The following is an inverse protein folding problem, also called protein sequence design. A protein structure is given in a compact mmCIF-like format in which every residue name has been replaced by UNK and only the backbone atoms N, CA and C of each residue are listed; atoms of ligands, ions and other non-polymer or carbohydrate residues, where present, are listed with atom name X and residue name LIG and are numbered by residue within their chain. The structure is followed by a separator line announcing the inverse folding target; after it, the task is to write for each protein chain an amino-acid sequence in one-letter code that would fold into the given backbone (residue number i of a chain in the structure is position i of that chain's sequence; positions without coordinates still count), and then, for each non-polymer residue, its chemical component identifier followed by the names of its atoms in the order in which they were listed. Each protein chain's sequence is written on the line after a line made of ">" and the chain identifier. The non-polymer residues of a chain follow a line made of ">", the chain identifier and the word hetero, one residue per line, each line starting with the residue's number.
data_IF_780172985585
#
_entry.id   IF_780172985585
#
_cell.length_a   1.000
_cell.length_b   1.000
_cell.length_c   1.000
_cell.angle_alpha   90.00
_cell.angle_beta   90.00
_cell.angle_gamma   90.00
#
_symmetry.space_group_name_H-M   'P 1'
#
loop_
_entity.id
_entity.type
_entity.pdbx_description
1 polymer ?
#
# COMPACT_ATOMS: atom_id res chain seq x y z
N UNK A 1 9.35 -8.37 10.74
CA UNK A 1 9.37 -8.36 9.51
C UNK A 1 9.12 -9.97 8.19
N UNK A 2 10.40 -10.53 8.71
CA UNK A 2 10.62 -12.09 7.69
C UNK A 2 9.57 -12.81 8.62
N UNK A 3 8.94 -13.27 9.49
CA UNK A 3 7.45 -13.96 9.63
C UNK A 3 6.04 -13.26 9.33
N UNK A 4 5.80 -12.03 8.83
CA UNK A 4 4.86 -11.62 8.38
C UNK A 4 5.06 -11.49 6.81
N UNK A 5 6.43 -11.47 6.30
CA UNK A 5 6.39 -11.69 4.85
C UNK A 5 6.35 -13.46 4.51
N UNK A 6 6.91 -14.26 5.32
CA UNK A 6 6.61 -15.84 5.17
C UNK A 6 5.00 -16.16 5.31
N UNK A 7 4.38 -15.65 6.27
CA UNK A 7 2.89 -15.94 5.94
C UNK A 7 2.07 -15.10 4.75
N UNK A 8 2.65 -13.81 3.91
CA UNK A 8 2.28 -13.41 2.90
C UNK A 8 2.71 -14.77 1.70
N UNK A 9 3.89 -15.09 1.90
CA UNK A 9 4.23 -16.24 0.85
C UNK A 9 3.60 -17.13 0.82
N UNK A 10 3.19 -17.71 2.05
CA UNK A 10 2.28 -19.04 1.84
C UNK A 10 0.51 -18.64 1.66
N UNK A 11 0.14 -17.68 1.74
CA UNK A 11 -1.45 -17.12 0.58
C UNK A 11 -0.60 -17.34 -0.47
N UNK A 12 0.42 -16.21 -1.31
CA UNK A 12 0.06 -16.41 -2.80
C UNK A 12 0.91 -17.90 -3.12
N UNK A 13 1.47 -19.12 -2.28
CA UNK A 13 1.28 -20.48 -2.71
C UNK A 13 0.24 -21.42 -2.75
N UNK A 14 -0.59 -20.98 -1.66
CA UNK A 14 -1.87 -21.80 -1.66
C UNK A 14 -2.75 -20.88 -2.93
N UNK A 15 -2.69 -20.15 -3.43
CA UNK A 15 -3.38 -19.18 -4.51
C UNK A 15 -2.96 -19.69 -5.80
N UNK A 16 -1.48 -20.07 -6.05
CA UNK A 16 -0.73 -20.31 -7.19
C UNK A 16 -0.88 -21.80 -6.88
N UNK A 17 -1.15 -22.20 -6.78
CA UNK A 17 -1.32 -23.96 -6.51
C UNK A 17 -2.79 -23.89 -7.31
N UNK A 18 -3.61 -23.39 -6.26
CA UNK A 18 -5.35 -23.24 -6.89
C UNK A 18 -5.61 -22.95 -8.51
N UNK A 19 -4.85 -21.98 -8.92
CA UNK A 19 -5.18 -22.01 -9.81
C UNK A 19 -4.23 -22.77 -10.82
N UNK A 20 -3.14 -22.91 -10.27
CA UNK A 20 -2.21 -23.80 -11.83
C UNK A 20 -3.57 -25.18 -11.79
N UNK A 21 -4.06 -25.43 -10.57
CA UNK A 21 -4.33 -26.91 -10.58
C UNK A 21 -5.94 -26.80 -11.67
N UNK A 22 -6.48 -25.77 -11.40
CA UNK A 22 -7.14 -24.91 -12.29
C UNK A 22 -6.66 -24.65 -13.91
N UNK A 23 -5.82 -24.23 -14.25
CA UNK A 23 -5.60 -24.17 -15.62
C UNK A 23 -5.05 -25.90 -15.99
N UNK A 24 -4.45 -26.87 -15.63
CA UNK A 24 -4.71 -28.06 -15.77
C UNK A 24 -6.07 -28.77 -15.73
N UNK A 25 -7.10 -28.50 -15.45
CA UNK A 25 -8.12 -28.83 -15.49
C UNK A 25 -8.76 -28.22 -17.10
N UNK A 26 -8.39 -27.32 -17.29
CA UNK A 26 -8.65 -26.42 -18.22
C UNK A 26 -8.36 -27.02 -19.52
N UNK A 27 -7.15 -28.02 -19.60
CA UNK A 27 -6.46 -29.00 -20.67
C UNK A 27 -7.17 -29.93 -20.88
N UNK A 28 -7.96 -30.59 -19.93
CA UNK A 28 -9.03 -31.70 -19.70
C UNK A 28 -10.19 -31.24 -21.02
N UNK A 29 -10.09 -32.47 -21.62
CA UNK A 29 -11.42 -31.93 -22.36
C UNK A 29 -13.13 -32.73 -21.73
N UNK A 30 -12.70 -33.57 -20.81
CA UNK A 30 -13.79 -34.08 -20.05
C UNK A 30 -14.08 -33.21 -18.38
N UNK A 31 -12.98 -32.29 -18.20
CA UNK A 31 -13.62 -31.56 -17.12
C UNK A 31 -14.14 -30.16 -18.08
N UNK A 32 -13.68 -29.67 -18.83
CA UNK A 32 -14.00 -28.51 -19.93
C UNK A 32 -15.94 -28.95 -20.25
N UNK A 33 -15.84 -30.27 -21.02
CA UNK A 33 -16.68 -30.30 -21.32
C UNK A 33 -17.71 -30.44 -19.91
N UNK A 34 -17.73 -30.95 -18.61
CA UNK A 34 -18.61 -31.09 -17.37
C UNK A 34 -18.59 -29.62 -17.11
N UNK A 35 -17.67 -28.89 -16.84
CA UNK A 35 -18.26 -27.63 -16.86
C UNK A 35 -19.25 -26.79 -17.89
N UNK A 36 -18.75 -26.88 -18.94
CA UNK A 36 -19.78 -26.32 -19.92
C UNK A 36 -21.30 -26.63 -19.68
N UNK A 37 -21.16 -28.03 -19.26
CA UNK A 37 -22.54 -28.78 -19.40
C UNK A 37 -23.30 -27.85 -17.78
N UNK A 38 -22.73 -27.69 -17.22
CA UNK A 38 -23.30 -27.17 -15.85
C UNK A 38 -23.65 -25.70 -15.53
N UNK A 39 -23.08 -24.95 -16.87
CA UNK A 39 -23.39 -23.63 -17.05
C UNK A 39 -24.19 -23.58 -17.92
N UNK A 40 -24.21 -24.35 -18.77
CA UNK A 40 -25.61 -24.41 -19.61
C UNK A 40 -25.52 -23.63 -21.23
N UNK A 41 -26.00 -23.15 -21.81
CA UNK A 41 -26.45 -22.73 -23.49
C UNK A 41 -25.55 -21.16 -23.12
N UNK A 42 -24.90 -20.70 -23.99
CA UNK A 42 -24.25 -19.48 -23.83
C UNK A 42 -23.02 -19.44 -22.61
N UNK A 43 -22.63 -20.18 -22.20
CA UNK A 43 -22.12 -20.61 -21.18
C UNK A 43 -20.55 -19.13 -21.21
N UNK A 44 -20.35 -18.69 -22.16
CA UNK A 44 -18.65 -18.22 -22.82
C UNK A 44 -18.05 -18.65 -22.53
N UNK A 45 -17.67 -19.55 -21.65
CA UNK A 45 -16.42 -20.36 -21.57
C UNK A 45 -15.93 -21.13 -23.06
N UNK A 46 -14.85 -20.40 -23.71
CA UNK A 46 -14.59 -20.41 -25.14
C UNK A 46 -12.98 -21.12 -24.84
N UNK A 47 -12.74 -21.58 -25.59
CA UNK A 47 -11.09 -22.54 -25.96
C UNK A 47 -10.33 -21.09 -25.59
N UNK A 48 -10.93 -20.02 -26.55
CA UNK A 48 -9.61 -19.15 -26.16
C UNK A 48 -9.00 -18.61 -25.08
N UNK A 49 -10.64 -18.73 -24.03
CA UNK A 49 -10.76 -17.83 -22.83
C UNK A 49 -9.88 -18.59 -21.71
N UNK A 50 -10.24 -19.83 -22.09
CA UNK A 50 -9.14 -20.84 -21.59
C UNK A 50 -7.56 -20.83 -21.83
N UNK A 51 -7.16 -20.81 -22.77
CA UNK A 51 -5.44 -20.24 -23.32
C UNK A 51 -5.56 -19.04 -22.71
N UNK A 52 -6.30 -18.10 -22.98
CA UNK A 52 -5.52 -16.55 -22.21
C UNK A 52 -5.39 -17.15 -20.60
N UNK A 53 -6.42 -17.37 -19.66
CA UNK A 53 -6.11 -17.74 -18.43
C UNK A 53 -4.95 -18.44 -18.16
N UNK A 54 -4.24 -19.63 -18.88
CA UNK A 54 -2.78 -20.17 -18.87
C UNK A 54 -2.20 -18.90 -19.28
N UNK A 55 -2.50 -18.52 -20.30
CA UNK A 55 -1.32 -17.33 -20.57
C UNK A 55 -1.15 -16.79 -19.59
N UNK A 56 -1.77 -16.18 -19.15
CA UNK A 56 -1.91 -14.59 -18.20
C UNK A 56 -1.46 -15.54 -16.65
N UNK A 57 -1.96 -16.77 -15.73
CA UNK A 57 -0.76 -17.89 -14.85
C UNK A 57 -0.06 -17.40 -15.06
N UNK A 58 0.83 -18.02 -16.57
CA UNK A 58 1.93 -18.10 -16.40
C UNK A 58 3.10 -16.65 -16.85
N UNK A 59 2.38 -15.65 -17.57
CA UNK A 59 2.75 -14.58 -17.02
C UNK A 59 3.32 -14.18 -15.70
N UNK A 60 1.80 -14.28 -14.94
CA UNK A 60 1.74 -13.79 -13.21
C UNK A 60 2.67 -14.61 -12.39
N UNK A 61 3.02 -16.23 -12.72
CA UNK A 61 4.27 -16.98 -12.15
C UNK A 61 5.63 -16.15 -12.29
N UNK A 62 5.67 -15.78 -13.55
CA UNK A 62 6.71 -15.67 -14.12
C UNK A 62 7.18 -14.15 -13.32
N UNK A 63 6.10 -13.10 -13.49
CA UNK A 63 6.75 -11.91 -12.64
C UNK A 63 6.82 -11.87 -11.03
N UNK A 64 5.68 -13.18 -10.77
CA UNK A 64 6.05 -13.20 -9.14
C UNK A 64 7.04 -13.57 -8.55
N UNK A 65 8.48 -13.87 -9.35
CA UNK A 65 9.50 -14.56 -9.05
C UNK A 65 9.95 -13.37 -9.05
N UNK A 66 10.19 -12.04 -9.72
CA UNK A 66 10.95 -10.98 -10.08
C UNK A 66 10.31 -10.32 -8.72
N UNK A 67 9.33 -10.06 -8.55
CA UNK A 67 8.80 -9.51 -7.63
C UNK A 67 9.38 -9.89 -6.28
N UNK A 68 9.24 -11.36 -5.99
CA UNK A 68 9.92 -12.32 -4.57
C UNK A 68 11.23 -11.88 -4.45
N UNK A 69 11.98 -11.28 -5.60
CA UNK A 69 13.56 -11.38 -5.63
C UNK A 69 13.83 -9.91 -5.56
N UNK A 70 12.71 -8.59 -5.52
CA UNK A 70 12.70 -7.68 -4.65
C UNK A 70 12.61 -7.63 -3.21
N UNK A 71 11.63 -7.85 -2.78
CA UNK A 71 11.09 -8.90 -1.70
C UNK A 71 12.50 -9.03 -0.65
N UNK A 72 13.10 -10.24 -1.23
CA UNK A 72 14.00 -11.07 -0.67
C UNK A 72 15.08 -9.89 -0.09
N UNK A 73 15.78 -9.04 -1.51
CA UNK A 73 16.77 -8.13 -1.12
C UNK A 73 16.15 -7.11 -0.41
N UNK A 74 15.23 -6.68 -0.20
CA UNK A 74 14.62 -5.78 0.73
C UNK A 74 14.96 -6.47 2.15
N UNK A 75 14.37 -7.43 2.21
CA UNK A 75 14.33 -8.42 3.96
C UNK A 75 16.03 -8.45 3.77
N UNK A 76 17.20 -8.98 3.25
CA UNK A 76 18.52 -8.79 3.38
C UNK A 76 19.08 -7.81 3.54
N UNK A 77 18.58 -6.72 3.05
CA UNK A 77 19.22 -4.91 3.14
C UNK A 77 18.76 -4.83 4.42
N UNK A 78 17.90 -4.89 5.04
CA UNK A 78 16.98 -4.14 6.36
C UNK A 78 17.55 -5.16 7.56
N UNK A 79 17.68 -7.05 7.26
CA UNK A 79 18.24 -7.39 8.39
C UNK A 79 19.93 -7.22 8.47
N UNK A 80 20.66 -6.89 7.19
CA UNK A 80 22.28 -6.55 7.28
C UNK A 80 21.76 -4.71 8.60
N UNK A 81 21.12 -4.12 7.81
CA UNK A 81 21.04 -2.71 8.44
C UNK A 81 20.52 -2.38 10.29
N UNK A 82 19.88 -3.77 10.24
CA UNK A 82 19.21 -3.59 12.06
C UNK A 82 20.20 -3.82 12.90
N UNK A 83 21.30 -5.15 12.41
CA UNK A 83 22.47 -5.17 13.26
C UNK A 83 23.58 -3.59 13.35
N UNK A 84 23.50 -3.26 12.21
CA UNK A 84 24.56 -1.93 12.17
C UNK A 84 23.34 -0.65 13.33
N UNK A 85 22.34 -0.89 12.84
CA UNK A 85 21.20 0.75 13.72
C UNK A 85 21.25 -0.21 15.41
N UNK A 86 21.84 -1.23 15.68
CA UNK A 86 21.12 -1.51 17.21
C UNK A 86 22.59 -1.31 17.78
N UNK A 87 23.89 -1.57 16.81
CA UNK A 87 25.17 -0.73 18.23
C UNK A 87 25.80 0.30 17.88
N UNK A 88 25.23 1.33 17.56
CA UNK A 88 26.28 2.52 17.77
C UNK A 88 26.30 2.90 19.01
N UNK A 89 27.80 2.91 19.53
CA UNK A 89 28.18 3.58 20.65
C UNK A 89 28.55 5.23 20.54
N UNK A 90 28.26 5.55 19.46
CA UNK A 90 28.65 7.52 19.66
C UNK A 90 28.06 8.22 18.37
N UNK A 91 27.86 9.07 18.69
CA UNK A 91 26.98 10.00 17.74
C UNK A 91 27.31 10.06 16.08
N UNK A 92 28.92 10.19 15.51
CA UNK A 92 29.22 9.63 14.63
C UNK A 92 28.91 8.77 13.95
N UNK A 93 28.79 7.12 14.64
CA UNK A 93 29.35 5.93 14.67
C UNK A 93 27.29 5.82 14.01
N UNK A 94 26.52 6.73 15.06
CA UNK A 94 24.78 6.92 14.73
C UNK A 94 24.34 7.52 13.52
N UNK A 95 25.37 8.59 12.97
CA UNK A 95 24.91 9.52 11.87
C UNK A 95 25.73 8.51 10.52
N UNK A 96 26.54 7.09 10.93
CA UNK A 96 26.90 6.97 9.47
C UNK A 96 25.70 5.60 9.27
N UNK A 97 25.46 5.23 10.61
CA UNK A 97 24.37 3.56 10.25
C UNK A 97 23.23 4.34 9.66
N UNK A 98 22.88 5.92 10.44
CA UNK A 98 21.74 6.57 9.28
C UNK A 98 21.95 6.90 7.99
N UNK A 99 23.28 7.18 7.60
CA UNK A 99 23.42 7.96 5.88
C UNK A 99 23.20 6.12 5.34
N UNK A 100 23.51 5.08 5.92
CA UNK A 100 22.89 3.94 5.21
C UNK A 100 21.96 3.50 5.40
N UNK A 101 20.88 3.58 6.34
CA UNK A 101 19.46 3.67 6.55
C UNK A 101 18.09 4.09 5.38
N UNK A 102 19.34 5.98 5.64
CA UNK A 102 18.52 6.12 3.75
C UNK A 102 19.05 5.86 2.52
N UNK A 103 19.83 5.45 2.36
CA UNK A 103 20.31 4.64 1.21
C UNK A 103 19.86 3.25 0.90
N UNK A 104 19.70 2.91 1.73
CA UNK A 104 18.54 1.73 1.90
C UNK A 104 17.10 1.77 2.08
N UNK A 105 16.51 2.76 1.85
CA UNK A 105 15.14 3.51 2.15
C UNK A 105 14.76 3.00 0.59
N UNK A 106 15.53 3.16 -0.65
CA UNK A 106 15.22 2.94 -1.71
C UNK A 106 14.70 1.46 -2.34
N UNK A 107 15.47 0.80 -1.64
CA UNK A 107 15.18 -0.89 -1.49
C UNK A 107 14.21 -1.35 -1.05
N UNK A 108 13.74 -0.85 0.29
CA UNK A 108 12.59 -0.61 1.11
C UNK A 108 11.34 -0.38 0.59
N UNK A 109 11.51 0.67 0.06
CA UNK A 109 9.89 1.54 -0.80
C UNK A 109 10.14 0.38 -2.21
N UNK A 110 11.05 0.04 -3.31
CA UNK A 110 11.11 -1.31 -4.00
C UNK A 110 10.58 -2.45 -3.64
N UNK A 111 10.72 -3.13 -2.76
CA UNK A 111 10.28 -4.60 -2.08
C UNK A 111 8.27 -4.34 -1.79
N UNK A 112 8.27 -2.67 -1.00
CA UNK A 112 6.94 -2.69 -0.70
C UNK A 112 6.16 -2.91 -2.05
N UNK A 113 6.42 -1.68 -2.97
CA UNK A 113 5.46 -1.50 -4.40
C UNK A 113 5.65 -3.11 -4.96
N UNK A 114 6.86 -3.89 -4.94
CA UNK A 114 6.71 -5.54 -5.22
C UNK A 114 5.64 -5.84 -4.66
N UNK A 115 5.56 -5.94 -3.21
CA UNK A 115 4.27 -6.87 -2.38
C UNK A 115 3.36 -6.56 -2.90
N UNK A 116 3.07 -5.11 -3.17
CA UNK A 116 1.55 -4.66 -4.13
C UNK A 116 0.83 -4.85 -5.11
N UNK A 117 1.91 -4.70 -6.26
CA UNK A 117 2.00 -5.24 -6.80
C UNK A 117 1.61 -6.81 -7.41
N UNK A 118 2.40 -7.55 -6.63
CA UNK A 118 2.33 -9.24 -7.19
C UNK A 118 0.71 -9.62 -5.81
N UNK A 119 0.07 -8.77 -5.22
CA UNK A 119 -1.54 -8.86 -4.48
C UNK A 119 -2.19 -8.32 -6.02
N UNK A 120 -1.92 -7.43 -6.16
CA UNK A 120 -2.96 -6.95 -7.43
C UNK A 120 -3.23 -7.96 -8.71
N UNK A 121 -2.06 -8.45 -8.66
CA UNK A 121 -1.49 -9.52 -10.07
C UNK A 121 -2.59 -11.15 -9.81
N UNK A 122 -2.19 -11.46 -9.09
CA UNK A 122 -2.59 -12.61 -8.44
C UNK A 122 -4.19 -12.95 -7.66
N UNK A 123 -4.69 -11.18 -6.87
CA UNK A 123 -6.08 -11.21 -7.03
C UNK A 123 -6.73 -10.87 -8.53
N UNK A 124 -6.19 -10.29 -9.45
CA UNK A 124 -6.50 -10.38 -10.82
C UNK A 124 -7.43 -11.71 -11.24
N UNK A 125 -5.87 -12.55 -11.53
CA UNK A 125 -5.92 -13.73 -11.93
C UNK A 125 -7.21 -14.65 -11.18
N UNK A 126 -7.30 -14.23 -9.90
CA UNK A 126 -8.58 -14.52 -9.88
C UNK A 126 -9.72 -14.33 -9.80
N UNK A 127 -9.69 -13.37 -9.75
CA UNK A 127 -11.17 -12.68 -10.45
C UNK A 127 -11.35 -13.01 -11.82
N UNK A 128 -10.44 -13.00 -12.55
CA UNK A 128 -10.62 -13.95 -14.09
C UNK A 128 -11.18 -14.80 -13.81
N UNK A 129 -10.68 -16.27 -12.95
CA UNK A 129 -10.89 -17.67 -12.41
C UNK A 129 -12.46 -17.17 -12.18
N UNK A 130 -12.76 -16.50 -11.03
CA UNK A 130 -14.11 -16.53 -10.84
C UNK A 130 -15.24 -15.71 -11.32
N UNK A 131 -15.30 -15.05 -12.11
CA UNK A 131 -15.92 -14.06 -12.69
C UNK A 131 -16.24 -15.00 -13.96
N UNK A 132 -14.76 -14.95 -15.15
CA UNK A 132 -15.09 -15.11 -16.22
C UNK A 132 -14.91 -17.02 -16.49
N UNK A 133 -14.33 -18.00 -15.74
CA UNK A 133 -14.41 -19.14 -15.91
C UNK A 133 -15.03 -19.91 -15.08
N UNK A 134 -16.03 -19.04 -14.07
CA UNK A 134 -16.82 -19.17 -13.20
C UNK A 134 -16.24 -20.80 -12.20
N UNK A 135 -15.22 -20.49 -11.76
CA UNK A 135 -14.64 -21.34 -11.35
C UNK A 135 -15.30 -22.71 -10.42
N UNK A 136 -16.21 -21.88 -9.59
CA UNK A 136 -17.20 -22.40 -8.96
C UNK A 136 -18.23 -24.04 -9.36
N UNK A 137 -17.95 -23.77 -10.84
CA UNK A 137 -18.23 -24.83 -11.87
C UNK A 137 -17.54 -26.04 -11.92
N UNK A 138 -16.30 -25.83 -11.47
CA UNK A 138 -15.34 -26.91 -12.14
C UNK A 138 -15.13 -27.85 -10.98
N UNK A 139 -16.13 -28.90 -10.78
CA UNK A 139 -16.39 -29.42 -10.16
C UNK A 139 -16.52 -31.32 -10.92
N UNK A 140 -15.43 -32.34 -10.61
CA UNK A 140 -15.60 -33.68 -11.35
C UNK A 140 -15.08 -34.53 -10.95
N UNK A 141 -16.05 -35.29 -10.91
CA UNK A 141 -15.06 -36.89 -9.60
C UNK A 141 -13.46 -36.70 -9.88
N UNK A 142 -12.66 -36.11 -10.33
CA UNK A 142 -11.16 -36.04 -10.43
C UNK A 142 -10.54 -34.82 -9.82
N UNK A 143 -11.26 -34.01 -9.94
CA UNK A 143 -10.78 -32.68 -9.82
C UNK A 143 -11.96 -31.32 -9.10
N UNK A 144 -11.96 -31.16 -7.97
CA UNK A 144 -12.83 -29.91 -7.44
C UNK A 144 -12.11 -28.47 -7.51
N UNK A 145 -12.30 -27.60 -7.81
CA UNK A 145 -11.65 -26.14 -7.36
C UNK A 145 -11.50 -25.32 -6.24
N UNK A 146 -10.62 -25.41 -5.81
CA UNK A 146 -10.29 -25.21 -4.41
C UNK A 146 -10.90 -23.99 -3.63
N UNK A 147 -12.33 -23.36 -3.66
CA UNK A 147 -13.10 -22.15 -3.52
C UNK A 147 -12.80 -21.68 -2.22
N UNK A 148 -12.86 -22.76 -1.30
CA UNK A 148 -12.71 -22.05 -0.14
C UNK A 148 -11.73 -21.64 0.41
N UNK A 149 -10.06 -22.12 -0.06
CA UNK A 149 -8.99 -21.67 0.06
C UNK A 149 -8.98 -20.26 -0.73
N UNK A 150 -8.95 -19.98 -1.79
CA UNK A 150 -9.03 -19.51 -2.52
C UNK A 150 -9.30 -18.07 -1.70
N UNK A 151 -11.48 -18.13 -1.18
CA UNK A 151 -11.42 -17.38 -0.73
C UNK A 151 -11.18 -16.64 0.48
N UNK A 152 -10.37 -17.65 1.42
CA UNK A 152 -10.07 -17.04 2.67
C UNK A 152 -8.56 -16.36 1.96
N UNK A 153 -7.61 -17.16 0.97
CA UNK A 153 -6.16 -16.42 0.63
C UNK A 153 -6.61 -14.86 -0.24
N UNK A 154 -8.14 -14.57 -0.35
CA UNK A 154 -8.92 -13.46 -1.15
C UNK A 154 -8.49 -12.33 0.36
N UNK A 155 -9.27 -12.74 1.32
CA UNK A 155 -9.46 -12.23 2.63
C UNK A 155 -8.34 -11.62 2.95
N UNK A 156 -7.07 -12.73 3.00
CA UNK A 156 -5.86 -12.40 3.50
C UNK A 156 -5.20 -11.40 2.80
N UNK A 157 -5.17 -11.55 1.54
CA UNK A 157 -4.68 -10.54 0.46
C UNK A 157 -5.11 -9.15 0.43
N UNK A 158 -6.50 -8.68 1.23
CA UNK A 158 -7.15 -7.94 0.85
C UNK A 158 -6.79 -7.19 2.30
N UNK A 159 -7.12 -5.30 2.16
CA UNK A 159 -6.99 -4.95 3.23
C UNK A 159 -8.14 -4.99 3.87
N UNK A 160 -8.13 -4.73 5.28
CA UNK A 160 -9.15 -4.94 5.83
C UNK A 160 -10.46 -3.61 6.19
N UNK A 161 -11.14 -3.84 6.42
CA UNK A 161 -12.28 -3.02 6.13
C UNK A 161 -11.94 -2.45 7.49
N UNK A 162 -11.70 -1.17 7.91
CA UNK A 162 -11.58 -0.25 9.13
C UNK A 162 -13.21 0.61 9.98
N UNK A 163 -14.12 0.01 8.88
CA UNK A 163 -15.13 0.55 9.27
C UNK A 163 -15.93 -0.47 10.09
N UNK A 164 -15.47 -2.45 9.61
CA UNK A 164 -16.06 -3.56 10.36
C UNK A 164 -14.64 -3.65 11.67
N UNK A 165 -13.80 -2.83 11.94
CA UNK A 165 -13.20 -3.43 12.96
C UNK A 165 -12.40 -4.67 12.51
N UNK A 166 -12.14 -4.94 11.30
CA UNK A 166 -11.75 -5.88 11.40
C UNK A 166 -10.45 -5.93 11.69
N UNK A 167 -9.43 -7.39 12.04
CA UNK A 167 -7.94 -7.36 12.34
C UNK A 167 -7.42 -6.92 11.24
N UNK A 168 -6.25 -6.87 11.34
CA UNK A 168 -5.18 -6.56 10.28
C UNK A 168 -5.14 -8.13 9.58
N UNK A 169 -5.30 -8.16 8.08
CA UNK A 169 -4.83 -9.17 7.51
C UNK A 169 -3.54 -9.52 7.13
N UNK A 170 -3.36 -10.61 6.74
CA UNK A 170 -2.14 -10.99 6.49
C UNK A 170 -0.84 -9.88 5.52
N UNK A 171 -2.06 -9.39 4.34
CA UNK A 171 -1.55 -8.49 3.39
C UNK A 171 -1.47 -6.79 4.39
N UNK A 172 -2.07 -6.74 5.31
CA UNK A 172 -2.39 -5.32 6.12
C UNK A 172 -0.82 -5.40 7.10
N UNK A 173 -0.59 -6.69 7.81
CA UNK A 173 0.90 -7.23 8.54
C UNK A 173 2.35 -6.63 7.93
N UNK A 174 1.92 -7.33 6.26
CA UNK A 174 3.14 -7.01 5.72
C UNK A 174 3.98 -6.10 4.87
N UNK A 175 2.78 -5.17 4.68
CA UNK A 175 2.91 -4.11 4.06
C UNK A 175 3.20 -2.71 5.28
N UNK A 176 2.72 -3.21 6.74
CA UNK A 176 2.46 -2.30 7.56
C UNK A 176 4.51 -2.50 8.00
N UNK A 177 4.76 -4.16 7.94
CA UNK A 177 6.07 -4.01 7.81
C UNK A 177 7.53 -3.43 7.87
N UNK A 178 6.79 -2.84 6.04
CA UNK A 178 7.62 -2.01 5.27
C UNK A 178 7.36 -0.52 5.58
N UNK A 179 6.36 -0.42 6.22
CA UNK A 179 6.04 1.28 5.98
C UNK A 179 6.87 1.45 7.60
N UNK A 180 6.74 1.23 8.78
CA UNK A 180 7.22 1.08 10.14
C UNK A 180 8.96 1.20 9.68
N UNK A 181 9.34 -0.08 8.61
CA UNK A 181 11.02 0.34 8.10
C UNK A 181 11.63 1.55 7.94
N UNK A 182 10.28 1.91 6.80
CA UNK A 182 10.58 3.77 6.06
C UNK A 182 10.43 5.03 6.89
N UNK A 183 9.26 3.99 7.60
CA UNK A 183 9.45 5.41 8.83
C UNK A 183 10.13 6.18 10.26
N UNK A 184 10.68 4.68 10.36
CA UNK A 184 11.94 5.11 11.39
C UNK A 184 12.94 5.16 10.98
N UNK A 185 13.54 5.48 9.65
CA UNK A 185 14.29 5.28 8.61
C UNK A 185 14.09 7.41 9.00
N UNK A 186 12.91 7.80 7.95
CA UNK A 186 13.10 9.40 7.77
C UNK A 186 12.86 9.52 9.35
N UNK A 187 12.10 9.06 10.59
CA UNK A 187 12.61 9.67 11.66
C UNK A 187 13.52 10.14 12.21
N UNK A 188 14.63 8.78 12.01
CA UNK A 188 15.96 9.08 12.07
C UNK A 188 16.55 10.33 11.40
N UNK A 189 16.28 10.21 10.00
CA UNK A 189 16.89 11.31 9.36
C UNK A 189 16.40 12.77 10.06
N UNK A 190 15.27 12.86 9.53
CA UNK A 190 14.47 13.95 10.69
C UNK A 190 15.27 14.44 11.89
N UNK A 191 15.55 13.73 13.14
CA UNK A 191 16.06 13.89 14.16
C UNK A 191 17.44 14.57 13.87
N UNK A 192 18.60 13.82 13.66
CA UNK A 192 20.16 13.97 13.13
C UNK A 192 20.26 15.06 12.39
N UNK A 193 19.19 15.55 11.56
CA UNK A 193 18.99 16.83 10.49
C UNK A 193 18.96 18.11 11.56
N UNK A 194 18.39 18.26 12.63
CA UNK A 194 17.60 19.12 13.38
C UNK A 194 18.73 19.32 14.81
N UNK A 195 18.68 18.26 15.48
CA UNK A 195 20.03 18.04 16.24
C UNK A 195 21.07 17.52 15.84
N UNK A 196 22.59 18.16 15.12
CA UNK A 196 23.15 17.61 14.41
C UNK A 196 24.89 17.25 15.12
N UNK A 197 24.34 17.78 16.65
CA UNK A 197 25.77 17.58 17.59
C UNK A 197 24.98 16.51 18.80
N UNK A 198 23.76 16.12 18.16
CA UNK A 198 23.72 15.01 19.16
C UNK A 198 22.78 15.57 20.76
N UNK A 199 22.83 16.90 20.96
CA UNK A 199 22.11 17.70 21.76
C UNK A 199 21.00 18.49 21.80
N UNK A 200 20.41 19.23 22.96
CA UNK A 200 19.36 19.93 22.66
C UNK A 200 19.99 20.93 22.28
N UNK A 201 19.34 21.56 21.65
CA UNK A 201 19.20 23.24 21.20
C UNK A 201 17.39 23.96 20.58
N UNK A 202 17.68 24.84 20.68
CA UNK A 202 16.62 25.16 20.25
C UNK A 202 16.13 25.60 18.74
N UNK A 203 15.71 25.03 18.60
CA UNK A 203 14.71 24.89 17.16
C UNK A 203 13.90 25.54 16.60
N UNK A 204 13.60 26.61 16.05
CA UNK A 204 12.49 27.39 15.23
C UNK A 204 11.72 26.56 14.70
N UNK A 205 9.93 27.21 15.02
CA UNK A 205 9.11 25.61 15.02
C UNK A 205 8.88 24.79 14.94
N UNK A 206 10.00 24.21 16.23
CA UNK A 206 9.93 23.05 16.94
C UNK A 206 10.14 23.17 18.17
N UNK A 207 11.17 23.48 18.79
CA UNK A 207 11.29 23.58 20.32
C UNK A 207 11.96 24.51 20.95
N UNK A 208 11.82 25.01 21.85
CA UNK A 208 12.32 26.11 22.92
C UNK A 208 12.41 25.82 23.95
N UNK A 209 13.94 26.41 25.41
CA UNK A 209 13.62 26.21 26.43
C UNK A 209 13.62 27.77 26.51
N UNK A 210 12.39 27.83 27.66
CA UNK A 210 12.21 29.14 27.90
C UNK A 210 12.01 29.23 29.72
N UNK A 211 12.59 30.48 30.09
CA UNK A 211 12.70 31.14 31.38
C UNK A 211 11.44 31.27 31.89
N UNK A 212 10.79 31.13 33.06
CA UNK A 212 9.75 31.26 33.85
C UNK A 212 9.13 32.68 33.73
N UNK A 213 10.76 33.71 34.07
CA UNK A 213 10.42 35.00 33.91
C UNK A 213 9.65 35.28 32.21
N UNK A 214 9.81 35.00 31.25
CA UNK A 214 9.35 35.32 29.80
C UNK A 214 7.90 34.50 29.47
N UNK A 215 8.04 33.57 30.46
CA UNK A 215 6.42 32.72 30.63
C UNK A 215 5.26 33.93 31.16
N UNK A 216 5.73 34.62 32.40
CA UNK A 216 5.34 35.55 33.16
C UNK A 216 5.13 36.71 32.12
N UNK A 217 6.35 37.44 31.29
CA UNK A 217 6.01 37.98 30.19
C UNK A 217 4.77 37.78 29.33
N UNK A 218 4.77 37.09 29.01
CA UNK A 218 3.34 36.40 28.23
C UNK A 218 2.63 36.05 28.78
N UNK A 219 1.98 36.40 29.95
CA UNK A 219 0.43 36.32 30.50
C UNK A 219 0.73 34.55 31.22
N UNK A 220 1.75 34.00 31.09
CA UNK A 220 1.56 32.53 31.68
C UNK A 220 1.05 31.55 30.41
N UNK A 221 0.82 32.34 29.06
CA UNK A 221 0.52 31.28 28.42
C UNK A 221 1.43 30.28 27.87
N UNK A 222 1.41 29.44 27.52
CA UNK A 222 2.09 27.87 27.11
C UNK A 222 1.87 26.95 25.66
N UNK A 223 1.34 28.83 25.12
CA UNK A 223 0.85 28.14 23.56
C UNK A 223 2.42 27.96 22.76
N UNK A 224 2.78 27.11 22.31
CA UNK A 224 4.76 26.94 21.80
C UNK A 224 4.34 27.94 20.51
N UNK A 225 3.82 28.31 20.07
CA UNK A 225 3.95 29.31 19.37
C UNK A 225 4.31 30.73 19.45
N UNK A 226 4.27 31.16 21.06
CA UNK A 226 4.89 32.54 20.91
C UNK A 226 6.07 32.73 21.05
N UNK A 227 7.16 31.16 21.53
CA UNK A 227 8.09 31.01 22.22
C UNK A 227 9.19 30.54 20.87
N UNK A 228 8.19 29.66 20.36
CA UNK A 228 9.24 28.61 19.51
C UNK A 228 9.40 29.14 18.08
N UNK A 229 8.72 30.16 17.29
CA UNK A 229 8.88 31.11 16.23
C UNK A 229 8.22 30.36 15.15
N UNK A 230 8.96 30.18 13.95
CA UNK A 230 8.09 29.20 12.34
C UNK A 230 9.57 28.85 12.21
N UNK A 231 9.34 28.02 11.61
CA UNK A 231 10.56 27.06 10.57
C UNK A 231 10.42 27.63 9.52
N UNK A 232 11.62 28.55 8.84
CA UNK A 232 11.47 29.12 7.24
C UNK A 232 12.51 27.64 6.93
N UNK A 233 11.84 27.13 6.01
CA UNK A 233 12.47 25.90 4.74
C UNK A 233 12.12 24.78 5.23
N UNK A 234 11.33 24.50 5.82
CA UNK A 234 10.71 22.77 5.65
C UNK A 234 9.91 22.59 4.09
N UNK A 235 10.41 23.21 3.24
CA UNK A 235 9.54 22.98 1.97
C UNK A 235 9.93 21.52 1.44
N UNK A 236 11.05 21.26 1.43
CA UNK A 236 11.29 19.91 0.87
C UNK A 236 11.18 18.55 1.77
N UNK A 237 10.70 18.10 2.78
CA UNK A 237 10.57 17.20 2.99
C UNK A 237 9.32 16.56 3.18
N UNK A 238 9.40 15.25 3.59
CA UNK A 238 8.01 14.51 3.09
C UNK A 238 6.38 15.34 3.82
N UNK A 239 6.57 15.99 4.47
CA UNK A 239 5.55 16.58 4.91
C UNK A 239 5.16 17.63 4.56
N UNK A 240 6.22 18.37 3.87
CA UNK A 240 6.11 19.55 2.51
C UNK A 240 5.42 19.28 1.86
N UNK A 241 6.05 17.86 0.97
CA UNK A 241 5.44 17.15 -0.06
C UNK A 241 4.28 16.81 0.50
N UNK A 242 3.66 15.80 1.19
CA UNK A 242 2.18 15.86 1.62
C UNK A 242 1.23 16.79 1.88
N UNK A 243 1.82 18.08 1.83
CA UNK A 243 1.12 19.64 2.49
C UNK A 243 0.59 19.93 0.74
N UNK A 244 1.73 19.87 -0.10
CA UNK A 244 1.49 19.93 -1.35
C UNK A 244 0.88 19.42 -2.19
N UNK A 245 1.06 17.77 -1.76
CA UNK A 245 -0.02 17.04 -2.54
C UNK A 245 -1.76 17.18 -2.38
N UNK A 246 -1.94 17.53 -0.85
CA UNK A 246 -3.17 17.79 -0.52
C UNK A 246 -3.66 19.37 -1.02
N UNK A 247 -2.92 19.99 -0.75
CA UNK A 247 -3.15 21.18 -1.19
C UNK A 247 -3.50 21.43 -3.06
N UNK A 248 -2.95 20.63 -3.89
CA UNK A 248 -3.50 20.37 -5.32
C UNK A 248 -4.51 19.69 -5.07
N UNK A 249 -4.94 18.39 -4.48
CA UNK A 249 -6.18 17.68 -4.12
C UNK A 249 -7.20 18.71 -3.85
N UNK A 250 -6.71 19.69 -2.87
CA UNK A 250 -8.16 20.41 -2.39
C UNK A 250 -8.53 21.67 -3.38
N UNK A 251 -7.40 21.92 -4.16
CA UNK A 251 -7.74 22.95 -5.26
C UNK A 251 -8.49 22.46 -6.25
N UNK A 252 -8.10 20.83 -6.91
CA UNK A 252 -8.75 20.67 -7.97
C UNK A 252 -10.24 20.29 -7.28
N UNK A 253 -10.72 19.80 -5.91
CA UNK A 253 -11.74 19.74 -5.55
C UNK A 253 -12.96 20.79 -5.58
N UNK A 254 -11.90 22.54 -5.00
CA UNK A 254 -12.38 23.23 -4.98
C UNK A 254 -13.11 24.35 -6.62
N UNK A 255 -11.81 23.72 -7.65
CA UNK A 255 -12.17 23.99 -8.65
C UNK A 255 -13.97 23.09 -9.33
N UNK A 256 -13.72 22.24 -8.86
CA UNK A 256 -15.32 21.01 -9.30
C UNK A 256 -16.55 21.77 -8.30
N UNK A 257 -16.33 21.95 -7.12
CA UNK A 257 -17.08 22.77 -6.98
C UNK A 257 -17.79 24.14 -7.23
N UNK A 258 -17.04 24.74 -7.50
CA UNK A 258 -17.12 26.15 -7.98
C UNK A 258 -17.71 25.95 -9.53
N UNK A 259 -17.17 24.81 -10.41
CA UNK A 259 -18.02 24.25 -11.65
C UNK A 259 -19.19 24.28 -11.70
N UNK A 260 -20.05 23.11 -10.65
CA UNK A 260 -21.05 22.82 -10.05
C UNK A 260 -21.82 24.04 -9.60
N UNK A 261 -21.56 24.89 -9.05
CA UNK A 261 -21.98 26.44 -8.20
C UNK A 261 -22.70 27.07 -9.57
N UNK A 262 -21.59 27.04 -10.71
CA UNK A 262 -21.95 28.07 -11.93
C UNK A 262 -23.08 27.42 -12.66
N UNK A 263 -22.86 25.95 -12.78
CA UNK A 263 -23.85 25.19 -13.51
C UNK A 263 -25.48 25.47 -12.92
N UNK A 264 -25.52 24.99 -11.48
CA UNK A 264 -26.46 25.58 -10.68
C UNK A 264 -27.00 26.84 -10.78
N UNK A 265 -26.17 27.79 -10.28
CA UNK A 265 -26.94 29.30 -10.98
C UNK A 265 -26.99 29.67 -12.48
N UNK A 266 -26.92 29.16 -13.19
CA UNK A 266 -27.17 29.11 -14.38
C UNK A 266 -28.85 28.37 -14.99
N UNK A 267 -29.04 27.33 -14.13
CA UNK A 267 -30.25 26.48 -14.19
C UNK A 267 -30.86 27.53 -13.38
N UNK A 268 -30.93 27.78 -12.24
CA UNK A 268 -31.21 29.12 -11.37
C UNK A 268 -32.17 30.04 -12.71
N UNK A 269 -31.42 30.81 -13.01
CA UNK A 269 -31.35 31.77 -13.94
C UNK A 269 -32.54 31.73 -14.76
N UNK A 270 -32.13 30.25 -15.47
CA UNK A 270 -33.33 29.79 -16.46
C UNK A 270 -34.46 29.85 -16.13
N UNK A 271 -34.64 28.98 -14.93
CA UNK A 271 -35.69 29.10 -14.69
C UNK A 271 -36.79 30.23 -13.63
N UNK A 272 -35.84 31.08 -13.65
CA UNK A 272 -36.63 32.44 -13.32
C UNK A 272 -37.29 32.78 -14.37
N UNK A 273 -36.06 32.87 -15.70
CA UNK A 273 -36.74 33.90 -17.02
C UNK A 273 -38.14 32.59 -17.26
N UNK A 274 -37.78 31.87 -17.24
CA UNK A 274 -39.46 31.01 -18.02
C UNK A 274 -40.85 31.67 -17.28
N UNK A 275 -40.49 31.70 -15.89
CA UNK A 275 -41.45 32.06 -15.05
C UNK A 275 -42.10 33.54 -14.89
N UNK A 276 -41.13 34.12 -15.65
CA UNK A 276 -41.44 35.92 -15.74
C UNK A 276 -42.21 35.82 -17.43
N UNK A 277 -41.90 34.90 -17.88
CA UNK A 277 -42.52 35.33 -19.44
C UNK A 277 -44.09 34.35 -19.51
#
# INVERSE_FOLDING_TARGET
>A
MPERINADNQQISLLDKALSDLADATLQDTAVAIARTKLGEGHGLTDGLLASFRDELKQVQTESHVWQQLIDKALAGAKSLLVELSTPDNLTARKTAQGKADEGNAILKAGLAALDTRHKAWLKLLDMADKQLRSRQWASTGYIFAYEVCREVKKALHHRDVKKREKHTVRDLAVEAFKRAGYFIAQGHWLLSRFPDGVYVDVPGLCAVISRAAIAANDYSLTPGRYVGVALGVEDDDEGEAFRERMKEIHSELAELNDKAAQLANRIQLAFSELIE
#
